data_IF_020559092631
#
_entry.id   IF_020559092631
#
_cell.length_a   1.000
_cell.length_b   1.000
_cell.length_c   1.000
_cell.angle_alpha   90.00
_cell.angle_beta   90.00
_cell.angle_gamma   90.00
#
_symmetry.space_group_name_H-M   'P 1'
#
loop_
_entity.id
_entity.type
_entity.pdbx_description
1 polymer ?
#
# COMPACT_ATOMS: atom_id res chain seq x y z
N UNK A 1 -5.90 8.26 -55.97
CA UNK A 1 -6.51 7.20 -55.87
C UNK A 1 -5.61 6.23 -54.51
N UNK A 2 -4.40 5.75 -54.97
CA UNK A 2 -3.43 4.82 -54.07
C UNK A 2 -3.50 5.48 -52.13
N UNK A 3 -3.41 6.48 -52.31
CA UNK A 3 -3.18 6.68 -50.45
C UNK A 3 -4.36 6.86 -50.19
N UNK A 4 -5.57 6.90 -50.47
CA UNK A 4 -7.04 6.70 -50.40
C UNK A 4 -7.28 5.44 -50.25
N UNK A 5 -6.85 4.16 -51.00
CA UNK A 5 -7.08 3.11 -50.30
C UNK A 5 -6.38 2.38 -49.59
N UNK A 6 -5.09 3.34 -49.13
CA UNK A 6 -4.42 2.69 -48.01
C UNK A 6 -5.02 3.55 -46.64
N UNK A 7 -5.33 4.63 -47.16
CA UNK A 7 -6.00 5.26 -45.66
C UNK A 7 -7.38 4.36 -44.90
N UNK A 8 -8.21 4.09 -46.31
CA UNK A 8 -9.72 3.22 -46.00
C UNK A 8 -8.85 2.22 -45.41
N UNK A 9 -7.78 1.35 -45.89
CA UNK A 9 -7.07 -0.02 -44.98
C UNK A 9 -6.60 0.10 -44.02
N UNK A 10 -6.17 0.87 -43.28
CA UNK A 10 -5.76 1.88 -42.05
C UNK A 10 -6.66 1.57 -41.33
N UNK A 11 -7.69 2.24 -41.61
CA UNK A 11 -9.01 2.15 -41.10
C UNK A 11 -9.58 1.01 -40.32
N UNK A 12 -9.92 0.06 -41.48
CA UNK A 12 -10.23 -1.71 -41.35
C UNK A 12 -8.78 -2.23 -40.45
N UNK A 13 -8.00 -2.16 -40.77
CA UNK A 13 -6.83 -2.78 -39.80
C UNK A 13 -7.05 -2.00 -38.33
N UNK A 14 -7.41 -0.70 -37.88
CA UNK A 14 -7.66 -0.21 -36.58
C UNK A 14 -8.73 -0.40 -36.20
N UNK A 15 -9.60 -0.81 -36.78
CA UNK A 15 -11.31 -1.19 -36.64
C UNK A 15 -11.46 -2.89 -35.81
N UNK A 16 -10.23 -3.34 -36.55
CA UNK A 16 -9.97 -5.43 -36.30
C UNK A 16 -9.20 -5.35 -34.77
N UNK A 17 -8.13 -4.36 -34.86
CA UNK A 17 -6.94 -4.17 -33.55
C UNK A 17 -7.40 -3.60 -32.66
N UNK A 18 -7.52 -2.30 -32.69
CA UNK A 18 -7.97 -1.69 -31.55
C UNK A 18 -9.42 -0.65 -31.60
N UNK A 19 -10.54 -1.17 -32.17
CA UNK A 19 -11.49 -0.79 -32.46
C UNK A 19 -11.61 1.04 -31.72
N UNK A 20 -11.60 0.94 -30.37
CA UNK A 20 -12.00 2.18 -29.30
C UNK A 20 -10.65 3.26 -29.75
N UNK A 21 -9.77 3.12 -30.51
CA UNK A 21 -9.35 3.77 -30.45
C UNK A 21 -9.15 4.68 -31.84
N UNK A 22 -10.58 4.37 -32.70
CA UNK A 22 -10.88 4.89 -34.09
C UNK A 22 -11.24 6.36 -33.31
N UNK A 23 -11.09 7.54 -34.36
CA UNK A 23 -11.60 8.95 -34.14
C UNK A 23 -12.98 8.51 -34.76
N UNK A 24 -13.93 9.80 -33.49
CA UNK A 24 -14.96 9.87 -33.65
C UNK A 24 -15.86 10.06 -35.00
N UNK A 25 -15.03 11.24 -35.74
CA UNK A 25 -15.35 11.68 -37.19
C UNK A 25 -15.13 10.21 -38.31
N UNK A 26 -14.44 9.46 -38.22
CA UNK A 26 -14.13 7.80 -38.91
C UNK A 26 -15.58 7.59 -38.18
N UNK A 27 -15.45 6.63 -37.04
CA UNK A 27 -16.67 6.12 -36.20
C UNK A 27 -18.28 6.40 -37.08
N UNK A 28 -18.50 7.98 -36.66
CA UNK A 28 -19.39 8.27 -37.56
C UNK A 28 -19.75 8.27 -39.15
N UNK A 29 -18.91 8.66 -39.75
CA UNK A 29 -18.71 8.37 -41.52
C UNK A 29 -18.72 7.16 -41.88
N UNK A 30 -18.49 5.61 -41.14
CA UNK A 30 -18.19 4.42 -41.82
C UNK A 30 -18.85 3.61 -40.74
N UNK A 31 -19.68 4.12 -39.28
CA UNK A 31 -20.63 3.25 -38.59
C UNK A 31 -20.97 2.20 -39.19
N UNK A 32 -21.75 2.24 -40.11
CA UNK A 32 -22.77 1.13 -40.80
C UNK A 32 -21.47 0.14 -41.58
N UNK A 33 -20.52 0.02 -42.07
CA UNK A 33 -19.46 -0.84 -42.84
C UNK A 33 -18.25 -1.37 -41.96
N UNK A 34 -18.34 -1.03 -40.43
CA UNK A 34 -17.50 -1.81 -39.89
C UNK A 34 -17.59 -2.04 -39.33
N UNK A 35 -16.75 -3.67 -38.91
CA UNK A 35 -17.33 -4.72 -38.39
C UNK A 35 -17.25 -5.17 -36.84
N UNK A 36 -18.32 -5.54 -35.60
CA UNK A 36 -18.60 -5.42 -34.67
C UNK A 36 -17.38 -6.80 -34.69
N UNK A 37 -16.17 -6.81 -34.04
CA UNK A 37 -15.83 -7.53 -33.59
C UNK A 37 -15.91 -8.41 -31.93
N UNK A 38 -15.97 -9.74 -32.35
CA UNK A 38 -16.07 -10.58 -30.80
C UNK A 38 -14.90 -9.75 -29.89
N UNK A 39 -15.50 -10.17 -28.24
CA UNK A 39 -14.51 -9.56 -27.18
C UNK A 39 -13.93 -10.91 -27.66
N UNK A 40 -12.20 -10.41 -27.34
CA UNK A 40 -10.95 -11.45 -27.32
C UNK A 40 -10.46 -10.96 -26.00
N UNK A 41 -9.67 -12.10 -25.34
CA UNK A 41 -9.12 -11.98 -23.89
C UNK A 41 -7.90 -11.17 -24.41
N UNK A 42 -7.79 -10.32 -22.85
CA UNK A 42 -6.23 -9.57 -22.93
C UNK A 42 -4.92 -10.37 -23.64
N UNK A 43 -4.90 -11.49 -23.25
CA UNK A 43 -3.55 -11.77 -23.94
C UNK A 43 -3.30 -12.28 -25.12
N UNK A 44 -4.93 -12.71 -25.79
CA UNK A 44 -4.82 -12.96 -27.06
C UNK A 44 -4.47 -11.62 -27.84
N UNK A 45 -5.41 -10.71 -27.41
CA UNK A 45 -5.17 -9.04 -27.83
C UNK A 45 -4.01 -8.66 -28.00
N UNK A 46 -3.39 -9.15 -26.81
CA UNK A 46 -1.50 -8.49 -27.27
C UNK A 46 -1.17 -9.09 -28.42
N UNK A 47 -1.13 -10.55 -28.00
CA UNK A 47 -0.29 -11.32 -29.29
C UNK A 47 -0.63 -10.67 -30.87
N UNK A 48 -1.84 -10.36 -31.24
CA UNK A 48 -2.20 -10.05 -31.90
C UNK A 48 -1.71 -8.29 -32.36
N UNK A 49 -1.62 -7.52 -31.30
CA UNK A 49 -0.95 -6.31 -31.70
C UNK A 49 0.39 -6.52 -31.88
N UNK A 50 1.13 -7.63 -31.25
CA UNK A 50 2.17 -7.39 -31.52
C UNK A 50 3.02 -8.08 -32.57
N UNK A 51 1.90 -8.90 -33.10
CA UNK A 51 1.70 -9.50 -34.36
C UNK A 51 1.61 -8.66 -35.95
N UNK A 52 0.60 -7.77 -35.42
CA UNK A 52 0.44 -6.79 -36.55
C UNK A 52 1.39 -5.28 -36.36
N UNK A 53 1.85 -5.38 -35.37
CA UNK A 53 2.90 -4.03 -35.22
C UNK A 53 4.08 -4.87 -36.05
N UNK A 54 5.05 -6.20 -35.88
CA UNK A 54 6.11 -6.35 -37.00
C UNK A 54 5.45 -6.46 -38.16
N UNK A 55 4.11 -6.85 -38.54
CA UNK A 55 3.45 -7.13 -39.77
C UNK A 55 3.12 -5.91 -40.76
N UNK A 56 3.12 -4.87 -39.79
CA UNK A 56 2.64 -3.31 -39.95
C UNK A 56 4.27 -2.39 -40.72
N UNK A 57 5.28 -3.21 -39.50
CA UNK A 57 6.42 -2.06 -40.27
C UNK A 57 7.46 -2.66 -41.09
N UNK A 58 6.98 -4.39 -41.40
CA UNK A 58 7.72 -4.69 -42.60
C UNK A 58 7.00 -4.33 -44.05
N UNK A 59 5.65 -4.52 -43.67
CA UNK A 59 4.79 -3.49 -45.09
C UNK A 59 5.36 -2.34 -45.36
N UNK A 60 5.49 -1.28 -44.25
CA UNK A 60 5.67 -0.02 -44.52
C UNK A 60 7.60 -0.31 -45.04
N UNK A 61 8.37 -0.96 -44.88
CA UNK A 61 10.08 -0.81 -45.22
C UNK A 61 9.79 -1.71 -46.49
N UNK A 62 8.80 -2.46 -46.82
CA UNK A 62 8.47 -2.93 -48.30
C UNK A 62 7.91 -2.09 -49.16
N UNK A 63 7.34 -1.09 -48.96
CA UNK A 63 6.55 -0.48 -49.69
C UNK A 63 7.63 1.23 -49.78
N UNK A 64 8.48 1.44 -49.03
CA UNK A 64 9.55 2.40 -49.10
C UNK A 64 10.65 1.67 -49.75
N UNK A 65 11.01 0.39 -49.96
CA UNK A 65 11.83 0.26 -50.61
C UNK A 65 11.52 -0.40 -52.17
N UNK A 66 10.12 -0.24 -52.61
CA UNK A 66 9.68 0.00 -53.64
C UNK A 66 9.09 1.51 -54.16
N UNK A 67 10.10 2.46 -53.71
CA UNK A 67 9.95 3.37 -54.21
C UNK A 67 8.71 4.47 -53.97
N UNK A 68 8.02 4.06 -53.24
CA UNK A 68 6.72 4.59 -52.37
C UNK A 68 7.31 5.94 -52.06
N UNK A 69 6.40 7.13 -51.82
CA UNK A 69 7.53 8.15 -50.72
C UNK A 69 6.29 8.05 -49.76
N UNK A 70 7.01 9.01 -48.91
CA UNK A 70 6.92 9.39 -47.29
C UNK A 70 4.99 9.26 -47.44
N UNK A 71 4.21 10.53 -48.19
CA UNK A 71 3.34 10.96 -48.71
C UNK A 71 2.21 9.65 -48.78
N UNK A 72 2.47 8.73 -49.34
CA UNK A 72 1.79 7.69 -49.93
C UNK A 72 1.28 6.67 -48.69
N UNK A 73 2.75 6.03 -47.62
CA UNK A 73 2.71 4.94 -46.96
C UNK A 73 2.44 5.72 -45.54
N UNK A 74 2.34 7.32 -45.38
CA UNK A 74 1.63 8.06 -44.30
C UNK A 74 1.06 7.59 -43.13
N UNK A 75 -0.56 6.96 -43.67
CA UNK A 75 -1.28 6.32 -43.56
C UNK A 75 -0.84 4.94 -42.41
N UNK A 76 0.06 4.50 -42.83
CA UNK A 76 0.02 3.62 -42.06
C UNK A 76 1.11 3.45 -41.68
N UNK A 77 2.44 4.63 -41.41
CA UNK A 77 3.30 5.25 -40.50
C UNK A 77 2.32 5.57 -39.36
N UNK A 78 1.01 6.61 -39.32
CA UNK A 78 0.24 6.65 -38.17
C UNK A 78 -0.54 5.54 -37.90
N UNK A 79 -1.03 4.82 -38.07
CA UNK A 79 -1.11 3.37 -37.79
C UNK A 79 -0.37 2.64 -36.86
N UNK A 80 0.57 2.45 -37.81
CA UNK A 80 1.51 2.11 -36.80
C UNK A 80 2.18 2.78 -35.16
N UNK A 81 2.33 3.64 -35.56
CA UNK A 81 2.21 4.23 -34.10
C UNK A 81 0.99 4.53 -32.97
N UNK A 82 -0.22 4.64 -33.92
CA UNK A 82 -1.19 3.88 -33.01
C UNK A 82 -1.20 2.67 -32.52
N UNK A 83 -0.84 1.57 -33.11
CA UNK A 83 -0.61 -0.02 -32.77
C UNK A 83 0.53 0.10 -31.47
N UNK A 84 1.53 0.80 -31.60
CA UNK A 84 2.41 0.80 -30.66
C UNK A 84 2.11 1.41 -29.22
N UNK A 85 1.35 2.11 -29.40
CA UNK A 85 0.88 2.78 -27.77
C UNK A 85 -0.09 2.26 -27.69
N UNK A 86 -0.76 1.10 -28.33
CA UNK A 86 -1.73 0.36 -27.88
C UNK A 86 -1.11 -1.17 -27.15
N UNK A 87 -0.45 -1.08 -27.90
CA UNK A 87 0.77 -2.87 -27.87
C UNK A 87 1.19 -2.29 -26.09
N UNK A 88 1.73 -0.92 -26.31
CA UNK A 88 2.39 -0.89 -24.88
C UNK A 88 1.43 -0.54 -24.18
N UNK A 89 0.19 0.25 -23.94
CA UNK A 89 -0.57 0.52 -23.43
C UNK A 89 -1.03 -0.99 -22.54
N UNK A 90 -1.05 -1.93 -23.48
CA UNK A 90 -1.70 -3.42 -23.25
C UNK A 90 -0.63 -4.60 -22.30
N UNK A 91 1.03 -4.48 -22.69
CA UNK A 91 1.88 -4.57 -21.73
C UNK A 91 1.58 -4.00 -20.21
N UNK A 92 1.90 -2.64 -20.45
CA UNK A 92 1.56 -1.90 -19.03
C UNK A 92 0.50 -2.66 -18.00
N UNK A 93 -0.63 -2.56 -18.86
CA UNK A 93 -1.97 -3.15 -18.17
C UNK A 93 -1.61 -4.65 -17.47
N UNK A 94 -0.86 -5.27 -18.29
CA UNK A 94 -0.65 -7.35 -18.32
C UNK A 94 0.47 -7.25 -16.81
N UNK A 95 1.39 -5.85 -16.87
CA UNK A 95 2.49 -5.92 -15.84
C UNK A 95 1.16 -5.81 -14.73
N UNK A 96 1.34 -4.65 -14.72
CA UNK A 96 0.04 -4.38 -13.72
C UNK A 96 -0.80 -5.05 -13.09
N UNK A 97 -1.45 -5.83 -13.56
CA UNK A 97 -2.30 -6.62 -13.46
C UNK A 97 -1.70 -8.08 -12.63
N UNK A 98 -0.61 -8.35 -13.39
CA UNK A 98 1.06 -9.48 -12.50
C UNK A 98 1.38 -8.95 -11.45
N UNK A 99 1.76 -7.68 -10.97
CA UNK A 99 2.11 -7.44 -10.24
C UNK A 99 0.85 -7.37 -8.85
N UNK A 100 -0.22 -7.35 -9.17
CA UNK A 100 -1.64 -7.48 -8.19
C UNK A 100 -1.74 -8.60 -7.65
N UNK A 101 -1.80 -9.82 -9.23
CA UNK A 101 -1.68 -11.19 -8.70
C UNK A 101 -0.13 -11.62 -7.72
N UNK A 102 0.93 -10.96 -7.71
CA UNK A 102 1.56 -11.52 -6.55
C UNK A 102 1.54 -11.23 -5.21
N UNK A 103 0.38 -10.33 -4.60
CA UNK A 103 -0.35 -10.96 -3.54
C UNK A 103 -1.17 -12.55 -3.10
N UNK A 104 -1.06 -12.75 -3.79
CA UNK A 104 -1.72 -14.33 -3.69
C UNK A 104 -0.46 -15.27 -3.23
N UNK A 105 0.74 -14.70 -3.38
CA UNK A 105 2.03 -15.70 -3.35
C UNK A 105 2.98 -15.18 -1.86
N UNK A 106 2.35 -14.17 -1.35
CA UNK A 106 3.16 -13.44 -0.33
C UNK A 106 2.63 -13.85 0.96
N UNK A 107 3.84 -14.17 1.55
CA UNK A 107 3.69 -15.33 3.42
C UNK A 107 4.18 -14.30 4.10
N UNK A 108 4.31 -13.12 4.41
CA UNK A 108 4.66 -12.49 5.15
C UNK A 108 6.21 -12.84 6.35
N UNK A 109 7.16 -13.47 5.56
CA UNK A 109 8.02 -13.79 6.20
C UNK A 109 9.07 -12.59 5.98
N UNK A 110 9.64 -11.82 7.14
CA UNK A 110 10.78 -10.77 6.79
C UNK A 110 12.08 -11.17 7.11
N UNK A 111 13.02 -10.68 5.96
CA UNK A 111 14.37 -11.18 6.30
C UNK A 111 14.88 -9.87 6.47
N UNK A 112 16.18 -9.97 7.14
CA UNK A 112 17.14 -8.65 6.80
C UNK A 112 17.91 -8.68 6.26
N UNK A 113 18.18 -7.45 5.08
CA UNK A 113 18.87 -7.00 3.97
C UNK A 113 19.34 -6.05 4.70
N UNK A 114 21.24 -5.94 4.89
CA UNK A 114 21.48 -4.90 5.69
C UNK A 114 21.01 -4.68 7.00
N UNK A 115 20.99 -2.93 6.19
CA UNK A 115 20.01 -2.85 7.95
C UNK A 115 18.39 -2.54 7.98
N UNK A 116 17.83 -2.36 6.47
CA UNK A 116 16.41 -2.73 6.50
C UNK A 116 15.57 -4.38 6.32
N UNK A 117 14.29 -4.01 6.92
CA UNK A 117 13.78 -5.03 6.90
C UNK A 117 12.82 -5.67 6.12
N UNK A 118 12.79 -6.33 4.78
CA UNK A 118 11.90 -6.79 4.08
C UNK A 118 11.12 -8.30 4.29
N UNK A 119 9.98 -8.61 2.78
CA UNK A 119 10.04 -9.98 2.32
C UNK A 119 10.08 -10.06 1.61
N UNK A 120 9.80 -11.10 0.98
CA UNK A 120 10.02 -11.76 -0.68
C UNK A 120 9.05 -10.22 -1.66
N UNK A 121 8.24 -9.57 -1.27
CA UNK A 121 6.84 -9.05 -1.87
C UNK A 121 8.29 -8.24 -2.98
N UNK A 122 9.18 -7.46 -2.70
CA UNK A 122 9.85 -6.51 -3.49
C UNK A 122 10.27 -7.22 -4.28
N UNK A 123 10.79 -8.53 -4.13
CA UNK A 123 11.66 -9.16 -5.41
C UNK A 123 10.88 -9.92 -6.14
N UNK A 124 9.35 -10.44 -5.85
CA UNK A 124 8.67 -10.56 -6.87
C UNK A 124 7.98 -9.54 -7.63
N UNK A 125 8.04 -8.75 -7.47
CA UNK A 125 7.44 -7.41 -7.57
C UNK A 125 8.60 -6.51 -8.98
N UNK A 126 9.76 -6.64 -8.64
CA UNK A 126 11.18 -6.48 -9.46
C UNK A 126 11.02 -7.45 -10.84
N UNK A 127 10.80 -9.17 -10.11
CA UNK A 127 10.91 -10.23 -11.60
C UNK A 127 9.84 -9.83 -12.09
N UNK A 128 8.45 -9.25 -11.66
CA UNK A 128 7.27 -9.70 -13.07
C UNK A 128 7.79 -8.29 -13.57
N UNK A 129 8.33 -7.40 -13.26
CA UNK A 129 8.83 -6.27 -14.28
C UNK A 129 9.90 -6.39 -15.03
N UNK A 130 10.65 -7.27 -14.71
CA UNK A 130 11.82 -7.74 -15.51
C UNK A 130 11.61 -8.82 -16.58
N UNK A 131 10.38 -9.71 -16.32
CA UNK A 131 9.78 -10.58 -17.35
C UNK A 131 9.17 -9.98 -18.75
N UNK A 132 8.86 -8.41 -18.22
CA UNK A 132 8.30 -7.57 -19.60
C UNK A 132 9.02 -6.67 -20.43
N UNK A 133 10.68 -6.81 -19.68
CA UNK A 133 11.56 -6.04 -20.84
C UNK A 133 11.87 -6.35 -22.33
N UNK A 134 11.88 -7.54 -22.43
CA UNK A 134 12.05 -8.14 -23.98
C UNK A 134 11.41 -7.26 -24.74
N UNK A 135 9.83 -7.17 -24.16
CA UNK A 135 8.73 -6.83 -25.60
C UNK A 135 8.72 -5.15 -25.27
N UNK A 136 8.68 -4.73 -24.16
CA UNK A 136 9.19 -3.67 -24.20
C UNK A 136 10.09 -2.82 -24.88
N UNK A 137 10.79 -3.45 -24.87
CA UNK A 137 12.45 -2.38 -25.87
C UNK A 137 11.72 -2.88 -27.34
N UNK A 138 11.35 -4.31 -27.93
CA UNK A 138 10.88 -4.54 -29.45
C UNK A 138 9.55 -3.19 -29.41
N UNK A 139 8.76 -3.17 -28.39
CA UNK A 139 7.62 -2.00 -28.98
C UNK A 139 8.16 -0.69 -29.22
N UNK A 140 9.04 -0.41 -28.22
CA UNK A 140 10.22 1.02 -28.25
C UNK A 140 11.33 1.43 -29.13
N UNK A 141 11.68 0.25 -29.98
CA UNK A 141 12.51 0.39 -31.27
C UNK A 141 11.83 1.07 -32.27
N UNK A 142 12.92 1.71 -32.67
CA UNK A 142 12.35 2.73 -33.92
C UNK A 142 12.95 2.51 -35.31
N UNK A 143 13.46 1.26 -35.50
CA UNK A 143 14.19 0.79 -36.48
C UNK A 143 13.66 -0.26 -37.23
N UNK A 144 12.90 -0.17 -37.40
CA UNK A 144 11.77 -1.05 -38.31
C UNK A 144 11.46 -0.76 -39.68
N UNK A 145 12.00 0.63 -40.07
CA UNK A 145 12.10 1.23 -41.10
C UNK A 145 12.53 2.14 -41.42
N UNK A 146 13.37 3.09 -42.58
CA UNK A 146 13.67 4.15 -42.27
C UNK A 146 12.75 5.52 -42.03
N UNK A 147 13.75 6.42 -40.95
CA UNK A 147 12.49 7.30 -40.83
C UNK A 147 12.01 7.11 -39.75
N UNK A 148 11.89 5.93 -39.03
CA UNK A 148 10.20 5.60 -38.28
C UNK A 148 10.65 6.45 -37.19
N UNK A 149 9.59 7.17 -36.68
CA UNK A 149 9.78 8.10 -35.62
C UNK A 149 9.41 7.35 -34.42
N UNK A 150 10.52 7.76 -33.51
CA UNK A 150 10.70 7.82 -31.88
C UNK A 150 9.20 8.22 -31.24
N UNK A 151 9.08 7.55 -30.66
CA UNK A 151 7.29 7.64 -29.37
C UNK A 151 7.77 8.94 -28.62
N UNK A 152 8.92 9.05 -28.23
CA UNK A 152 9.06 10.14 -27.40
C UNK A 152 9.32 11.64 -28.37
N UNK A 153 9.54 11.03 -28.94
CA UNK A 153 10.08 12.34 -29.94
C UNK A 153 8.63 13.63 -29.78
N UNK A 154 7.48 13.24 -30.15
CA UNK A 154 6.10 13.32 -29.90
C UNK A 154 5.93 14.08 -28.53
N UNK A 155 5.57 14.92 -27.84
CA UNK A 155 5.05 15.66 -26.55
C UNK A 155 4.06 14.59 -26.13
N UNK A 156 2.89 14.63 -27.06
CA UNK A 156 0.96 13.38 -26.11
C UNK A 156 1.73 12.69 -26.32
N UNK A 157 2.62 11.75 -26.92
CA UNK A 157 2.80 10.73 -26.86
C UNK A 157 3.51 9.95 -25.75
N UNK A 158 5.07 10.79 -25.64
CA UNK A 158 5.84 10.81 -24.30
C UNK A 158 4.90 10.92 -23.20
N UNK A 159 4.01 12.04 -22.86
CA UNK A 159 3.60 11.94 -21.50
C UNK A 159 2.24 10.68 -21.60
N UNK A 160 1.69 10.00 -23.02
CA UNK A 160 0.50 9.06 -22.42
C UNK A 160 1.80 7.52 -21.59
N UNK A 161 3.18 8.02 -22.67
CA UNK A 161 4.21 6.46 -21.90
C UNK A 161 4.62 6.70 -20.74
N UNK A 162 4.93 7.86 -20.33
CA UNK A 162 5.31 8.08 -18.90
C UNK A 162 4.01 8.20 -18.01
N UNK A 163 2.99 8.13 -18.54
CA UNK A 163 2.08 7.66 -17.33
C UNK A 163 1.90 6.52 -17.15
N UNK A 164 1.72 5.31 -18.55
CA UNK A 164 1.44 4.12 -18.68
C UNK A 164 2.79 3.67 -17.28
N UNK A 165 3.99 3.97 -17.73
CA UNK A 165 4.94 3.22 -16.54
C UNK A 165 4.58 3.64 -15.49
N UNK A 166 4.62 5.20 -15.22
CA UNK A 166 4.03 5.32 -13.83
C UNK A 166 3.04 4.94 -13.36
N UNK A 167 1.74 4.24 -13.46
CA UNK A 167 0.44 3.41 -13.62
C UNK A 167 0.99 2.02 -13.18
N UNK A 168 2.05 1.26 -14.10
CA UNK A 168 2.17 0.07 -14.33
C UNK A 168 3.24 -0.02 -12.59
N UNK A 169 3.81 0.56 -12.64
CA UNK A 169 5.26 0.58 -11.31
C UNK A 169 4.13 0.97 -9.94
N UNK A 170 3.16 1.99 -10.04
CA UNK A 170 1.96 2.40 -9.26
C UNK A 170 1.14 1.33 -8.86
N UNK A 171 0.89 0.01 -9.61
CA UNK A 171 -0.14 -0.90 -9.42
C UNK A 171 -0.13 -1.57 -8.46
N UNK A 172 1.37 -1.73 -7.48
CA UNK A 172 1.92 -2.22 -6.28
C UNK A 172 1.11 -1.64 -5.15
N UNK A 173 0.06 -0.43 -5.46
CA UNK A 173 -0.57 -0.40 -4.37
C UNK A 173 -1.94 -0.95 -4.16
N UNK A 174 -2.16 -1.71 -5.62
CA UNK A 174 -3.44 -2.53 -5.35
C UNK A 174 -3.04 -4.00 -4.81
N UNK A 175 -2.08 -4.39 -5.47
CA UNK A 175 -1.50 -5.40 -4.60
C UNK A 175 -1.72 -4.97 -2.87
N UNK A 176 -0.93 -3.85 -2.87
CA UNK A 176 -1.30 -3.94 -1.12
C UNK A 176 -2.81 -4.04 -0.28
N UNK A 177 -3.69 -3.05 -1.07
CA UNK A 177 -4.95 -3.07 -1.17
C UNK A 177 -5.28 -4.30 -1.40
N UNK A 178 -5.18 -5.23 -1.72
CA UNK A 178 -5.34 -7.31 -1.30
C UNK A 178 -4.93 -7.30 0.06
N UNK A 179 -4.10 -7.07 -0.18
CA UNK A 179 -3.13 -8.09 1.07
C UNK A 179 -3.92 -7.35 2.38
N UNK A 180 -3.82 -6.41 2.55
CA UNK A 180 -3.93 -5.95 3.63
C UNK A 180 -6.15 -5.65 3.62
N UNK A 181 -6.62 -5.49 2.47
CA UNK A 181 -8.24 -5.80 2.57
C UNK A 181 -8.90 -4.65 2.87
N UNK A 182 -7.93 -3.67 1.79
CA UNK A 182 -8.28 -2.03 2.12
C UNK A 182 -9.21 -1.22 0.70
N UNK A 183 -9.68 -2.94 -0.10
CA UNK A 183 -10.74 -2.68 -1.44
C UNK A 183 -11.77 -2.16 -0.65
N UNK A 184 -12.24 -1.01 -1.07
CA UNK A 184 -14.22 -1.36 -0.30
C UNK A 184 -14.39 -2.41 -0.69
N UNK A 185 -15.29 -3.11 0.34
CA UNK A 185 -16.43 -4.13 -0.29
C UNK A 185 -17.09 -3.58 -1.58
N UNK A 186 -17.16 -3.41 -2.87
CA UNK A 186 -17.79 -3.51 -3.37
C UNK A 186 -18.43 -4.64 -3.42
N UNK A 187 -19.69 -4.80 -2.48
CA UNK A 187 -21.13 -5.51 -2.22
C UNK A 187 -21.16 -6.04 -4.22
N UNK A 188 -20.62 -7.65 -4.52
CA UNK A 188 -21.01 -8.16 -5.08
C UNK A 188 -21.76 -9.34 -4.21
N UNK A 189 -22.90 -9.52 -3.48
CA UNK A 189 -23.30 -10.48 -2.90
C UNK A 189 -22.94 -11.95 -3.38
N UNK A 190 -21.85 -12.69 -2.51
CA UNK A 190 -21.35 -14.05 -3.66
C UNK A 190 -22.78 -15.64 -2.75
N UNK A 191 -23.79 -14.64 -2.29
CA UNK A 191 -24.57 -15.65 -2.63
C UNK A 191 -25.57 -15.30 -3.36
N UNK A 192 -25.15 -16.44 -4.90
CA UNK A 192 -26.09 -16.60 -5.70
C UNK A 192 -24.83 -17.36 -6.68
N UNK A 193 -24.41 -18.40 -6.45
CA UNK A 193 -23.74 -19.64 -7.10
C UNK A 193 -25.16 -20.55 -7.21
N UNK A 194 -26.10 -20.91 -8.16
CA UNK A 194 -27.06 -21.52 -9.02
C UNK A 194 -26.06 -22.47 -8.77
N UNK A 195 -26.15 -24.21 -7.61
CA UNK A 195 -26.41 -25.53 -7.79
C UNK A 195 -26.65 -26.00 -9.25
N UNK A 196 -25.31 -26.01 -10.08
CA UNK A 196 -25.87 -26.71 -11.20
C UNK A 196 -25.90 -28.58 -10.68
N UNK A 197 -26.49 -28.53 -9.52
CA UNK A 197 -27.23 -30.18 -9.78
C UNK A 197 -27.75 -30.76 -10.68
N UNK A 198 -27.10 -31.59 -11.13
CA UNK A 198 -27.42 -32.84 -11.98
C UNK A 198 -28.98 -32.80 -11.91
N UNK A 199 -29.74 -33.13 -13.14
CA UNK A 199 -30.92 -33.02 -13.13
C UNK A 199 -31.09 -34.75 -13.51
N UNK A 200 -31.78 -34.95 -12.61
CA UNK A 200 -32.33 -36.60 -12.06
C UNK A 200 -32.78 -37.04 -13.73
N UNK A 201 -32.91 -38.83 -13.82
CA UNK A 201 -34.35 -39.44 -13.34
C UNK A 201 -33.77 -40.83 -14.13
N UNK A 202 -33.83 -42.31 -12.99
CA UNK A 202 -34.23 -43.24 -13.13
C UNK A 202 -34.14 -43.66 -12.04
N UNK A 203 -35.11 -44.08 -11.13
CA UNK A 203 -36.21 -45.52 -11.38
C UNK A 203 -35.27 -46.50 -10.93
N UNK A 204 -35.32 -47.01 -9.63
CA UNK A 204 -36.19 -48.75 -9.44
C UNK A 204 -34.94 -48.99 -7.71
N UNK A 205 -36.29 -49.37 -7.16
CA UNK A 205 -36.50 -50.33 -6.34
C UNK A 205 -35.42 -50.78 -5.26
N UNK A 206 -36.38 -50.52 -3.89
CA UNK A 206 -36.35 -52.23 -3.07
C UNK A 206 -35.39 -51.75 -1.57
N UNK A 207 -35.66 -51.94 -0.65
CA UNK A 207 -35.59 -52.32 0.67
C UNK A 207 -34.97 -52.39 1.73
N UNK A 208 -34.68 -51.64 2.85
CA UNK A 208 -34.59 -52.30 3.96
C UNK A 208 -34.52 -51.39 5.10
N UNK A 209 -35.01 -52.29 6.18
CA UNK A 209 -35.64 -51.67 7.60
C UNK A 209 -34.62 -51.41 8.30
N UNK A 210 -35.22 -50.76 9.99
CA UNK A 210 -34.70 -50.16 10.94
C UNK A 210 -32.99 -49.35 10.63
N UNK A 211 -32.74 -48.76 11.79
CA UNK A 211 -32.94 -48.39 13.87
C UNK A 211 -32.98 -47.19 13.58
N UNK A 212 -33.62 -46.69 15.08
CA UNK A 212 -33.46 -45.27 15.14
C UNK A 212 -32.04 -45.15 16.22
N UNK A 213 -31.03 -44.15 16.55
CA UNK A 213 -30.72 -43.80 17.26
C UNK A 213 -30.50 -42.55 17.53
N UNK A 214 -31.44 -41.72 18.66
CA UNK A 214 -30.77 -40.68 19.04
C UNK A 214 -28.97 -40.24 19.37
N UNK A 215 -28.57 -39.20 19.00
CA UNK A 215 -27.39 -38.47 19.52
C UNK A 215 -26.98 -37.18 19.32
N UNK A 216 -27.66 -36.42 19.85
CA UNK A 216 -27.98 -34.99 19.73
C UNK A 216 -26.24 -33.71 20.19
N UNK A 217 -24.99 -34.36 19.61
CA UNK A 217 -23.79 -33.63 19.99
C UNK A 217 -23.12 -33.47 19.11
N UNK A 218 -23.23 -32.77 18.31
CA UNK A 218 -22.43 -32.06 17.39
C UNK A 218 -22.97 -30.88 16.10
N UNK A 219 -23.82 -29.85 16.12
CA UNK A 219 -23.62 -28.77 15.65
C UNK A 219 -22.38 -28.02 15.90
N UNK A 220 -21.53 -27.94 15.15
CA UNK A 220 -20.08 -27.36 15.17
C UNK A 220 -20.81 -25.90 14.45
N UNK A 221 -21.06 -24.90 15.02
CA UNK A 221 -21.25 -23.53 15.24
C UNK A 221 -20.65 -23.35 14.12
N UNK A 222 -20.97 -22.95 13.12
CA UNK A 222 -20.02 -22.40 11.74
C UNK A 222 -20.43 -20.53 11.93
N UNK A 223 -19.17 -20.52 12.95
CA UNK A 223 -18.92 -18.90 12.82
C UNK A 223 -18.80 -18.33 11.50
N UNK A 224 -19.73 -17.21 10.59
CA UNK A 224 -19.42 -16.70 9.84
C UNK A 224 -18.07 -15.93 9.68
N UNK A 225 -16.62 -16.84 8.90
CA UNK A 225 -15.84 -16.14 8.69
C UNK A 225 -16.08 -14.78 8.45
N UNK A 226 -15.09 -13.84 9.72
CA UNK A 226 -15.14 -12.40 9.98
C UNK A 226 -13.76 -12.39 9.03
N UNK A 227 -14.03 -11.17 8.26
CA UNK A 227 -13.34 -10.70 7.56
C UNK A 227 -12.30 -10.19 8.01
N UNK A 228 -11.24 -11.30 8.48
CA UNK A 228 -10.35 -10.91 9.11
C UNK A 228 -9.60 -9.93 8.64
N UNK A 229 -9.50 -8.37 10.03
CA UNK A 229 -8.83 -7.52 9.51
C UNK A 229 -7.40 -7.85 10.08
N UNK A 230 -6.90 -6.49 8.70
CA UNK A 230 -5.39 -6.98 8.86
C UNK A 230 -4.83 -7.12 9.96
N UNK A 231 -3.69 -7.73 10.45
CA UNK A 231 -3.21 -7.51 11.99
C UNK A 231 -2.11 -6.00 11.79
N UNK A 232 -2.44 -5.75 13.11
CA UNK A 232 -1.64 -4.36 13.23
C UNK A 232 0.36 -4.50 12.28
N UNK A 233 0.61 -5.47 13.00
CA UNK A 233 2.18 -6.17 12.02
C UNK A 233 2.13 -6.03 10.62
N UNK A 234 1.18 -6.62 9.94
CA UNK A 234 1.17 -6.75 8.57
C UNK A 234 1.41 -4.17 7.89
N UNK A 235 0.74 -4.14 8.30
CA UNK A 235 1.02 -2.69 8.51
C UNK A 235 2.38 -2.35 8.60
N UNK A 236 3.09 -2.54 9.27
CA UNK A 236 4.49 -2.45 9.83
C UNK A 236 5.44 -3.02 8.69
N UNK A 237 5.25 -4.18 8.41
CA UNK A 237 5.82 -5.22 7.54
C UNK A 237 5.70 -4.47 5.82
N UNK A 238 4.87 -3.48 5.99
CA UNK A 238 4.36 -3.14 4.64
C UNK A 238 5.38 -1.75 4.33
N UNK A 239 5.35 -1.19 5.49
CA UNK A 239 6.01 0.34 5.25
C UNK A 239 7.75 -0.09 4.95
N UNK A 240 8.08 -1.64 5.95
CA UNK A 240 9.12 -1.70 5.38
C UNK A 240 9.71 -2.02 3.93
N UNK A 241 8.69 -2.95 3.37
CA UNK A 241 8.60 -3.61 1.97
C UNK A 241 8.52 -1.87 1.24
N UNK A 242 7.90 -1.35 0.91
CA UNK A 242 7.49 0.20 0.48
C UNK A 242 8.70 1.02 0.79
N UNK A 243 9.27 1.07 2.02
CA UNK A 243 10.68 1.61 2.18
C UNK A 243 11.91 1.16 1.06
N UNK A 244 11.95 -0.31 1.22
CA UNK A 244 12.95 -0.99 0.31
C UNK A 244 12.48 -0.64 -1.02
N UNK A 245 11.21 -0.85 -1.14
CA UNK A 245 10.69 -0.51 -3.09
C UNK A 245 11.33 0.92 -3.34
N UNK A 246 11.16 2.31 -2.67
CA UNK A 246 11.02 3.47 -3.31
C UNK A 246 12.88 3.70 -3.12
N UNK A 247 13.56 3.05 -1.36
CA UNK A 247 14.86 3.12 -2.12
C UNK A 247 16.10 2.71 -2.78
N UNK A 248 15.34 1.21 -3.00
CA UNK A 248 16.37 0.07 -3.91
C UNK A 248 15.37 -0.21 -5.21
N UNK A 249 14.12 -0.57 -5.11
CA UNK A 249 13.88 -1.30 -6.09
C UNK A 249 12.85 -0.09 -7.23
N UNK A 250 12.72 0.75 -7.04
CA UNK A 250 12.45 1.94 -8.16
C UNK A 250 13.42 2.07 -9.06
N UNK A 251 14.55 2.70 -8.31
CA UNK A 251 16.11 3.38 -8.53
C UNK A 251 16.14 2.40 -10.02
N UNK A 252 15.86 0.98 -9.28
CA UNK A 252 16.72 -0.18 -10.33
C UNK A 252 15.71 -0.36 -11.28
N UNK A 253 14.42 -0.27 -11.46
CA UNK A 253 13.41 -0.38 -11.91
C UNK A 253 13.73 1.07 -13.03
N UNK A 254 14.00 1.64 -12.75
CA UNK A 254 13.79 2.91 -14.15
C UNK A 254 15.22 2.81 -14.50
N UNK A 255 16.00 2.28 -13.97
CA UNK A 255 17.84 1.93 -15.04
C UNK A 255 17.46 1.23 -15.56
N UNK A 256 16.57 -0.08 -15.26
CA UNK A 256 16.36 -1.42 -16.52
C UNK A 256 15.62 -0.59 -17.37
N UNK A 257 14.39 -0.06 -17.36
CA UNK A 257 13.39 0.51 -18.31
C UNK A 257 14.25 1.50 -18.86
N UNK A 258 15.51 2.21 -18.94
CA UNK A 258 16.31 3.07 -19.47
C UNK A 258 17.15 2.34 -20.47
N UNK A 259 17.15 1.10 -19.70
CA UNK A 259 18.37 0.43 -20.38
C UNK A 259 17.73 -0.08 -21.57
N UNK A 260 16.43 -0.61 -21.65
CA UNK A 260 15.42 -1.29 -22.34
C UNK A 260 15.11 -0.32 -23.35
N UNK A 261 14.96 1.22 -23.56
CA UNK A 261 15.05 2.31 -24.51
C UNK A 261 13.83 2.90 -24.28
N UNK A 262 13.25 3.50 -22.67
CA UNK A 262 12.58 4.35 -21.93
C UNK A 262 13.47 5.07 -22.00
N UNK A 263 12.82 6.40 -22.41
CA UNK A 263 13.16 8.21 -22.34
C UNK A 263 13.16 9.12 -21.03
N UNK A 264 13.44 9.38 -20.43
CA UNK A 264 13.46 10.27 -19.23
C UNK A 264 12.74 9.81 -18.19
N UNK A 265 13.23 8.58 -17.89
CA UNK A 265 13.21 7.67 -16.80
C UNK A 265 13.66 8.56 -15.39
N UNK A 266 14.00 9.70 -15.06
CA UNK A 266 14.02 10.06 -14.02
C UNK A 266 12.71 11.14 -13.46
N UNK A 267 12.21 11.46 -14.55
CA UNK A 267 11.05 11.82 -14.40
C UNK A 267 9.83 11.35 -13.72
N UNK A 268 9.74 9.75 -14.53
CA UNK A 268 9.09 8.92 -14.34
C UNK A 268 9.58 8.17 -12.46
N UNK A 269 10.61 8.34 -12.39
CA UNK A 269 11.02 8.15 -10.99
C UNK A 269 10.30 8.86 -9.93
N UNK A 270 10.48 10.36 -10.18
CA UNK A 270 10.28 11.40 -9.46
C UNK A 270 8.89 11.40 -9.36
N UNK A 271 7.94 11.23 -10.07
CA UNK A 271 6.44 11.05 -10.63
C UNK A 271 6.22 9.66 -9.28
N UNK A 272 6.76 8.36 -9.69
CA UNK A 272 6.28 7.38 -8.61
C UNK A 272 6.63 7.18 -7.86
N UNK A 273 8.10 7.62 -7.20
CA UNK A 273 8.29 8.29 -5.82
C UNK A 273 7.46 8.78 -4.84
N UNK A 274 6.92 9.67 -5.63
CA UNK A 274 6.11 10.72 -4.20
C UNK A 274 4.61 10.03 -3.90
N UNK A 275 4.23 9.09 -5.40
CA UNK A 275 3.43 8.07 -5.39
C UNK A 275 3.54 7.28 -4.43
N UNK A 276 4.66 6.47 -4.45
CA UNK A 276 4.82 5.19 -3.00
C UNK A 276 4.80 5.81 -1.84
N UNK A 277 5.91 6.90 -1.37
CA UNK A 277 6.05 7.81 -0.59
C UNK A 277 4.34 7.64 0.28
N UNK A 278 3.53 8.38 -0.68
CA UNK A 278 2.36 9.13 0.01
C UNK A 278 1.37 7.26 0.00
N UNK A 279 1.52 6.41 -0.36
CA UNK A 279 1.09 5.18 -0.40
C UNK A 279 1.64 4.73 1.18
N UNK A 280 2.96 4.35 1.19
CA UNK A 280 3.98 4.26 2.94
C UNK A 280 3.48 5.58 4.24
N UNK A 281 3.03 6.32 3.80
CA UNK A 281 2.21 7.63 4.89
C UNK A 281 1.41 6.92 5.49
N UNK A 282 0.25 6.49 4.12
CA UNK A 282 -1.08 5.42 4.86
C UNK A 282 -1.17 4.50 5.41
N UNK A 283 0.10 3.80 5.17
CA UNK A 283 -0.37 2.56 5.78
C UNK A 283 0.27 3.11 7.74
N UNK A 284 1.27 3.90 7.34
CA UNK A 284 1.85 4.17 8.75
C UNK A 284 0.72 4.86 9.79
N UNK A 285 -0.45 5.80 8.69
CA UNK A 285 -1.23 6.31 9.31
C UNK A 285 -2.50 5.40 9.93
N UNK A 286 -2.72 4.19 8.77
CA UNK A 286 -3.72 2.78 9.67
C UNK A 286 -2.89 2.01 10.75
N UNK A 287 -1.28 1.85 10.76
CA UNK A 287 -1.00 1.44 12.08
C UNK A 287 -0.94 2.12 13.00
N UNK A 288 -0.85 3.71 13.26
CA UNK A 288 -1.38 4.78 13.89
C UNK A 288 -2.76 4.57 14.75
N UNK A 289 -3.22 4.29 13.73
CA UNK A 289 -4.82 4.59 13.92
C UNK A 289 -5.50 3.05 14.86
N UNK A 290 -4.92 1.85 14.50
CA UNK A 290 -5.04 0.74 15.32
C UNK A 290 -4.46 0.61 16.76
N UNK A 291 -3.06 1.55 16.70
CA UNK A 291 -2.11 1.08 17.94
C UNK A 291 -2.99 2.51 19.00
N UNK A 292 -3.02 3.93 18.48
CA UNK A 292 -3.55 5.00 19.36
C UNK A 292 -5.01 4.91 20.49
N UNK A 293 -6.24 4.10 19.20
CA UNK A 293 -7.33 3.79 19.52
C UNK A 293 -7.24 3.20 21.47
N UNK A 294 -6.49 1.68 21.80
CA UNK A 294 -6.70 1.49 22.95
C UNK A 294 -6.03 2.56 24.13
N UNK A 295 -5.26 3.35 23.71
CA UNK A 295 -4.91 4.21 24.31
C UNK A 295 -5.60 5.36 24.77
N UNK A 296 -6.42 6.00 23.55
CA UNK A 296 -7.17 6.52 23.98
C UNK A 296 -8.57 6.33 24.71
N UNK A 297 -9.17 5.16 24.65
CA UNK A 297 -9.83 4.22 25.43
C UNK A 297 -9.32 4.11 26.99
N UNK A 298 -8.51 3.71 27.19
CA UNK A 298 -7.65 3.93 28.19
C UNK A 298 -7.93 5.02 29.32
N UNK A 299 -7.10 6.19 28.24
CA UNK A 299 -7.45 8.13 29.11
C UNK A 299 -8.73 8.12 29.21
N UNK A 300 -9.74 7.84 28.58
CA UNK A 300 -11.13 8.13 28.88
C UNK A 300 -12.27 7.12 30.03
N UNK A 301 -11.36 6.13 30.33
CA UNK A 301 -11.90 5.02 31.26
C UNK A 301 -11.26 5.48 32.54
N UNK A 302 -9.71 6.14 32.60
CA UNK A 302 -9.37 6.39 33.46
C UNK A 302 -9.85 7.73 34.61
N UNK A 303 -10.06 7.56 35.72
CA UNK A 303 -10.47 9.00 36.91
C UNK A 303 -9.78 8.29 37.93
N UNK A 304 -10.08 9.89 38.72
CA UNK A 304 -9.96 9.78 40.02
C UNK A 304 -10.93 9.79 41.34
N UNK A 305 -11.70 9.04 41.45
CA UNK A 305 -12.96 8.87 41.65
C UNK A 305 -12.54 7.49 42.97
N UNK A 306 -11.69 6.49 42.70
CA UNK A 306 -11.04 5.52 43.63
C UNK A 306 -9.64 5.53 43.30
N UNK A 307 -8.94 6.43 43.89
CA UNK A 307 -7.62 6.16 44.52
C UNK A 307 -6.56 4.91 44.87
N UNK A 308 -5.39 4.53 44.33
CA UNK A 308 -5.18 3.39 45.18
C UNK A 308 -5.16 3.24 46.38
N UNK A 309 -5.12 2.33 46.62
CA UNK A 309 -4.87 2.05 47.96
C UNK A 309 -3.35 1.84 48.98
N UNK A 310 -2.39 1.72 47.78
CA UNK A 310 -1.26 1.85 48.50
C UNK A 310 -0.62 2.97 47.48
N UNK A 311 -0.02 3.85 48.26
CA UNK A 311 0.95 5.11 47.73
C UNK A 311 1.76 4.95 46.64
N UNK A 312 1.30 5.49 45.02
CA UNK A 312 1.53 4.60 44.40
C UNK A 312 0.99 5.27 42.78
N UNK A 313 1.57 4.99 41.94
CA UNK A 313 0.98 5.60 39.98
C UNK A 313 -0.31 4.84 40.00
N UNK A 314 -1.54 5.83 40.06
CA UNK A 314 -2.80 5.29 39.32
C UNK A 314 -2.46 3.52 38.54
N UNK A 315 -3.20 3.17 38.60
CA UNK A 315 -3.44 1.67 37.36
C UNK A 315 -3.22 2.04 36.09
N UNK A 316 -4.57 3.19 35.48
CA UNK A 316 -4.74 3.74 34.07
C UNK A 316 -3.24 4.15 33.80
N UNK A 317 -2.74 4.73 34.73
CA UNK A 317 -1.24 5.35 34.16
C UNK A 317 0.10 4.27 33.87
N UNK A 318 -0.29 3.14 34.52
CA UNK A 318 1.15 2.38 34.59
C UNK A 318 0.54 1.34 33.41
N UNK A 319 -0.76 1.31 33.53
CA UNK A 319 -1.26 0.82 31.86
C UNK A 319 -0.91 1.15 30.27
N UNK A 320 -1.05 2.55 30.80
CA UNK A 320 -0.28 3.44 29.40
C UNK A 320 1.02 3.28 28.92
N UNK A 321 2.02 3.66 30.33
CA UNK A 321 3.13 3.52 29.85
C UNK A 321 3.77 1.69 29.20
N UNK A 322 2.86 0.98 30.26
CA UNK A 322 3.02 -0.82 29.44
C UNK A 322 2.69 -0.47 28.08
N UNK A 323 1.17 -0.07 27.61
CA UNK A 323 0.98 0.40 26.26
C UNK A 323 1.69 0.61 25.28
N UNK A 324 2.82 1.71 25.85
CA UNK A 324 3.66 2.36 25.11
C UNK A 324 5.17 1.35 25.07
N UNK A 325 5.03 1.03 25.87
CA UNK A 325 6.47 -0.36 25.89
C UNK A 325 6.19 -1.21 24.71
N UNK A 326 4.70 -2.07 24.80
CA UNK A 326 4.43 -2.91 23.32
C UNK A 326 4.41 -2.54 22.36
N UNK A 327 4.23 -1.40 22.21
CA UNK A 327 4.76 -0.99 21.25
C UNK A 327 5.87 -0.70 20.27
N UNK A 328 6.47 -0.30 21.21
CA UNK A 328 8.09 0.10 21.16
C UNK A 328 8.91 -1.28 21.08
N UNK A 329 8.53 -2.36 22.06
CA UNK A 329 9.05 -3.80 21.64
C UNK A 329 8.41 -4.24 20.28
N UNK A 330 7.24 -3.94 19.49
CA UNK A 330 6.89 -4.05 18.09
C UNK A 330 7.49 -3.46 17.00
N UNK A 331 8.00 -2.13 17.52
CA UNK A 331 8.18 -1.22 16.60
C UNK A 331 10.19 -1.76 16.23
N UNK A 332 10.80 -2.08 17.57
CA UNK A 332 12.05 -2.43 17.61
C UNK A 332 12.23 -3.66 16.92
N UNK A 333 11.56 -4.61 17.12
CA UNK A 333 11.55 -6.09 16.22
C UNK A 333 11.62 -5.86 14.77
N UNK A 334 10.38 -4.91 13.62
CA UNK A 334 10.13 -5.02 12.62
C UNK A 334 10.76 -3.62 12.11
N UNK A 335 10.56 -2.32 12.70
CA UNK A 335 10.69 -1.35 12.20
C UNK A 335 11.17 -0.39 12.88
N UNK A 336 12.95 -0.80 13.28
CA UNK A 336 12.85 0.29 14.72
C UNK A 336 13.50 2.06 13.85
N UNK A 337 13.89 2.26 12.38
CA UNK A 337 13.49 2.89 12.12
C UNK A 337 12.40 4.12 12.38
N UNK A 338 11.67 3.57 12.53
CA UNK A 338 10.20 3.92 12.76
C UNK A 338 9.94 4.50 14.11
N UNK A 339 10.62 4.34 15.27
CA UNK A 339 10.77 4.28 16.66
C UNK A 339 10.32 5.63 17.10
N UNK A 340 10.82 6.79 17.05
CA UNK A 340 11.36 8.03 17.54
C UNK A 340 9.71 8.83 16.75
N UNK A 341 9.42 8.44 15.06
CA UNK A 341 8.08 8.78 14.51
C UNK A 341 7.11 8.91 15.50
N UNK A 342 6.90 7.10 15.38
CA UNK A 342 5.83 6.55 15.42
C UNK A 342 5.35 6.59 17.17
N UNK A 343 6.37 6.44 17.99
CA UNK A 343 6.24 6.88 19.88
C UNK A 343 6.00 8.09 19.97
N UNK A 344 6.34 9.29 19.68
CA UNK A 344 6.23 10.61 19.30
C UNK A 344 5.00 10.90 19.25
N UNK A 345 4.54 10.43 17.89
CA UNK A 345 2.70 10.58 17.49
C UNK A 345 2.45 9.88 18.61
N UNK A 346 2.53 8.94 19.05
CA UNK A 346 1.29 8.30 20.00
C UNK A 346 1.28 8.96 21.30
N UNK A 347 2.17 9.18 22.24
CA UNK A 347 2.61 10.04 23.24
C UNK A 347 1.72 11.32 23.07
N UNK A 348 2.51 12.26 22.11
CA UNK A 348 1.35 13.65 21.70
C UNK A 348 -0.09 13.68 21.75
N UNK A 349 -0.47 12.68 21.06
CA UNK A 349 -1.96 12.50 20.79
C UNK A 349 -2.74 11.97 22.32
N UNK A 350 -2.28 10.62 22.87
CA UNK A 350 -2.72 10.42 24.42
C UNK A 350 -2.31 11.72 25.53
N UNK A 351 -1.55 12.41 24.90
CA UNK A 351 -1.50 13.43 26.38
C UNK A 351 -2.16 14.28 25.97
N UNK A 352 -2.48 15.15 25.04
CA UNK A 352 -3.23 15.75 24.66
C UNK A 352 -4.81 15.65 25.13
N UNK A 353 -5.21 13.92 24.35
CA UNK A 353 -6.44 13.44 25.26
C UNK A 353 -6.91 13.37 26.96
N UNK A 354 -5.04 13.38 27.44
CA UNK A 354 -5.16 13.42 28.68
C UNK A 354 -5.64 14.67 29.25
N UNK A 355 -5.03 15.61 29.03
CA UNK A 355 -4.87 17.10 29.48
C UNK A 355 -5.94 17.76 29.13
N UNK A 356 -6.72 17.57 27.96
CA UNK A 356 -8.26 18.08 27.69
C UNK A 356 -9.20 17.31 28.85
N UNK A 357 -9.19 16.27 29.41
CA UNK A 357 -9.67 15.63 30.26
C UNK A 357 -9.39 16.18 31.64
N UNK A 358 -8.65 16.69 32.30
CA UNK A 358 -7.90 16.95 33.13
C UNK A 358 -8.20 18.56 33.02
N UNK A 359 -8.73 18.79 32.08
CA UNK A 359 -9.35 20.60 32.07
C UNK A 359 -10.57 20.25 32.38
N UNK A 360 -11.42 19.94 31.60
CA UNK A 360 -12.92 20.04 32.42
C UNK A 360 -13.36 19.02 33.05
N UNK A 361 -12.69 18.54 34.36
CA UNK A 361 -12.94 18.43 35.60
C UNK A 361 -12.78 19.47 36.55
N UNK A 362 -13.67 20.18 37.20
CA UNK A 362 -12.70 21.89 37.69
C UNK A 362 -12.95 21.42 39.34
N UNK A 363 -12.92 20.36 40.14
CA UNK A 363 -12.91 20.14 41.89
C UNK A 363 -12.34 18.62 41.66
N UNK A 364 -10.89 18.85 42.41
CA UNK A 364 -10.58 17.94 43.09
C UNK A 364 -10.25 17.81 44.44
N UNK A 365 -10.61 16.88 45.32
CA UNK A 365 -10.35 16.84 46.35
C UNK A 365 -8.43 16.86 46.98
N UNK A 366 -8.22 17.18 47.77
CA UNK A 366 -6.53 17.44 48.29
C UNK A 366 -5.87 15.74 47.63
N UNK A 367 -6.04 14.55 48.08
CA UNK A 367 -6.02 13.33 47.64
C UNK A 367 -5.95 13.17 46.00
N UNK A 368 -7.01 13.71 45.39
CA UNK A 368 -7.11 13.43 44.22
C UNK A 368 -6.11 14.29 43.18
N UNK A 369 -6.33 15.66 43.79
CA UNK A 369 -4.92 16.73 43.36
C UNK A 369 -3.72 16.08 43.34
N UNK A 370 -3.54 15.13 44.08
CA UNK A 370 -1.59 14.66 44.52
C UNK A 370 -2.05 13.36 43.76
N UNK A 371 -2.90 12.91 43.56
CA UNK A 371 -2.97 11.79 42.65
C UNK A 371 -2.10 12.26 41.13
N UNK A 372 -3.28 12.98 40.71
CA UNK A 372 -3.33 13.67 39.64
C UNK A 372 -1.87 14.17 39.72
N UNK A 373 -0.40 15.01 40.36
CA UNK A 373 0.39 15.64 40.09
C UNK A 373 1.47 14.06 40.36
N UNK A 374 1.11 13.18 40.73
CA UNK A 374 1.56 11.83 40.35
C UNK A 374 1.88 11.46 39.51
N UNK A 375 0.69 10.92 38.57
CA UNK A 375 0.37 10.41 37.13
C UNK A 375 1.02 11.11 36.25
N UNK A 376 0.64 12.61 36.26
CA UNK A 376 1.70 13.63 35.52
C UNK A 376 3.12 13.60 35.13
N UNK A 377 3.45 13.55 37.14
CA UNK A 377 5.18 13.36 36.79
C UNK A 377 5.40 11.82 36.36
N UNK A 378 5.02 11.05 36.86
CA UNK A 378 5.45 9.79 36.48
C UNK A 378 5.23 9.45 34.31
N UNK A 379 4.38 10.30 33.96
CA UNK A 379 4.29 10.24 32.52
C UNK A 379 5.21 10.95 32.04
N UNK A 380 5.89 12.23 32.67
CA UNK A 380 6.81 12.93 32.10
C UNK A 380 8.01 12.39 32.15
N UNK A 381 8.25 12.19 33.55
CA UNK A 381 9.62 11.37 33.78
C UNK A 381 9.70 9.87 32.55
N UNK A 382 9.19 9.31 32.40
CA UNK A 382 8.67 8.15 31.38
C UNK A 382 8.71 8.82 30.12
N UNK A 383 8.32 9.46 29.76
CA UNK A 383 7.88 10.00 28.07
C UNK A 383 8.83 10.87 27.93
N UNK A 384 10.02 11.15 28.34
CA UNK A 384 10.48 12.37 27.99
C UNK A 384 11.39 12.49 27.09
N UNK A 385 11.72 12.15 26.41
CA UNK A 385 12.20 11.33 25.34
C UNK A 385 11.55 11.74 23.83
N UNK A 386 10.33 11.41 24.12
CA UNK A 386 9.43 11.46 22.94
C UNK A 386 8.56 12.59 23.42
N UNK A 387 7.91 13.06 24.23
CA UNK A 387 7.37 14.59 24.23
C UNK A 387 8.23 15.68 23.77
N UNK A 388 7.28 16.50 22.74
CA UNK A 388 7.52 17.49 22.60
C UNK A 388 7.65 18.67 23.18
N UNK A 389 8.90 20.07 23.01
CA UNK A 389 9.05 20.96 24.25
C UNK A 389 7.63 21.45 24.61
N UNK A 390 6.67 21.92 23.64
CA UNK A 390 5.36 22.27 23.74
C UNK A 390 4.50 21.76 24.84
N UNK A 391 4.74 20.56 24.78
CA UNK A 391 3.95 19.30 25.59
C UNK A 391 4.52 19.46 27.58
N UNK A 392 5.84 19.46 27.40
CA UNK A 392 6.42 19.45 28.42
C UNK A 392 5.58 20.53 29.54
N UNK A 393 5.99 21.75 28.79
CA UNK A 393 5.39 22.60 28.81
C UNK A 393 3.74 23.02 29.44
N UNK A 394 3.09 22.44 29.07
CA UNK A 394 1.65 21.97 29.08
C UNK A 394 1.64 21.30 30.24
N UNK A 395 2.17 20.31 30.91
CA UNK A 395 2.83 19.35 31.78
C UNK A 395 2.81 20.13 32.98
N UNK A 396 4.13 21.04 32.69
CA UNK A 396 5.02 21.54 33.76
C UNK A 396 3.54 22.57 34.08
N UNK A 397 2.97 23.30 33.68
CA UNK A 397 2.02 24.49 33.51
C UNK A 397 0.81 23.88 34.14
N UNK A 398 0.17 22.81 34.17
CA UNK A 398 -0.79 22.13 34.30
C UNK A 398 -0.74 21.35 36.19
N UNK A 399 0.78 20.92 36.42
CA UNK A 399 1.30 20.34 37.71
C UNK A 399 1.35 21.25 38.59
N UNK A 400 1.90 23.15 38.02
CA UNK A 400 2.05 24.31 38.60
C UNK A 400 0.94 24.55 39.12
N UNK A 401 -0.60 24.34 38.45
CA UNK A 401 -1.50 24.75 38.81
C UNK A 401 -2.34 24.12 40.10
N UNK A 402 -1.85 22.84 40.54
CA UNK A 402 -2.05 21.39 41.62
C UNK A 402 -1.01 21.77 42.86
N UNK A 403 0.41 22.23 42.72
CA UNK A 403 1.40 22.27 43.71
C UNK A 403 1.07 23.05 44.50
N UNK A 404 -0.05 24.00 44.67
CA UNK A 404 -0.44 24.31 46.13
C UNK A 404 -1.20 23.49 46.96
N UNK A 405 -1.94 22.49 46.74
CA UNK A 405 -2.50 21.88 47.24
C UNK A 405 -2.24 19.94 47.26
N UNK A 406 -1.41 19.89 46.82
CA UNK A 406 -0.53 18.63 46.99
C UNK A 406 0.38 18.06 48.47
N UNK A 407 -0.16 17.06 48.80
CA UNK A 407 0.54 15.89 49.76
C UNK A 407 2.10 15.98 49.53
N UNK A 408 3.34 16.55 49.99
CA UNK A 408 4.32 15.89 49.52
C UNK A 408 4.65 14.98 49.98
N UNK A 409 4.09 14.13 50.92
CA UNK A 409 5.05 12.76 51.66
C UNK A 409 3.95 12.06 50.60
N UNK A 410 3.14 11.68 50.55
CA UNK A 410 2.41 11.10 49.67
C UNK A 410 2.65 10.93 48.64
N UNK A 411 3.16 12.13 47.97
CA UNK A 411 3.78 11.96 46.48
C UNK A 411 5.23 11.59 46.68
N UNK A 412 6.06 12.24 47.71
CA UNK A 412 7.31 11.02 47.57
C UNK A 412 7.11 9.64 47.97
N UNK A 413 6.36 9.18 48.20
CA UNK A 413 6.14 7.77 48.70
C UNK A 413 5.82 6.80 47.46
N UNK A 414 4.62 7.61 46.50
CA UNK A 414 4.10 7.11 45.82
C UNK A 414 5.30 6.75 44.72
N UNK A 415 6.46 8.62 44.44
CA UNK A 415 7.18 8.15 43.41
C UNK A 415 7.95 7.12 43.59
N UNK A 416 8.68 6.34 44.66
CA UNK A 416 9.43 5.95 44.99
C UNK A 416 8.97 4.40 44.88
N UNK A 417 7.65 3.92 45.10
CA UNK A 417 7.03 2.84 44.86
C UNK A 417 6.97 2.59 43.42
N UNK A 418 6.83 3.68 42.28
CA UNK A 418 6.85 3.62 41.33
C UNK A 418 8.13 3.51 40.11
N UNK A 419 8.87 4.43 41.11
CA UNK A 419 10.61 4.13 40.37
C UNK A 419 11.01 2.37 40.42
N UNK A 420 10.62 2.00 41.58
CA UNK A 420 11.11 0.76 42.11
C UNK A 420 10.02 -0.60 41.13
N UNK A 421 8.90 -0.19 41.16
CA UNK A 421 7.56 -0.97 40.40
C UNK A 421 7.96 -1.27 39.14
N UNK A 422 8.64 -0.02 38.26
CA UNK A 422 8.23 0.27 37.23
C UNK A 422 9.81 0.52 36.24
N UNK A 423 10.82 0.21 36.60
CA UNK A 423 11.97 0.28 36.55
C UNK A 423 12.60 -0.09 35.32
N UNK A 424 12.42 -1.46 34.96
CA UNK A 424 12.19 -2.07 33.51
C UNK A 424 11.40 -1.08 31.84
N UNK A 425 10.59 -1.11 33.08
CA UNK A 425 9.82 0.01 31.45
C UNK A 425 10.25 1.32 31.42
N UNK A 426 10.48 2.24 32.31
CA UNK A 426 11.04 3.16 32.62
C UNK A 426 12.15 3.35 31.44
N UNK A 427 13.16 2.78 31.88
CA UNK A 427 14.44 2.35 31.17
C UNK A 427 14.53 1.54 29.65
N UNK A 428 13.61 0.98 29.47
CA UNK A 428 13.46 0.41 28.02
C UNK A 428 12.95 1.23 27.36
N UNK A 429 12.35 2.50 27.71
CA UNK A 429 11.74 4.15 26.92
C UNK A 429 12.99 4.52 26.67
N UNK A 430 13.46 5.04 27.08
CA UNK A 430 15.11 5.77 27.75
C UNK A 430 16.03 5.36 26.79
N UNK A 431 16.42 3.96 26.50
CA UNK A 431 17.37 3.19 25.50
C UNK A 431 17.50 3.25 24.10
N UNK A 432 15.69 3.18 23.84
CA UNK A 432 14.92 3.12 22.37
C UNK A 432 15.38 4.39 21.79
N UNK A 433 15.45 5.33 22.47
CA UNK A 433 15.94 6.69 21.37
C UNK A 433 17.57 6.47 21.45
N UNK A 434 18.82 5.74 21.56
CA UNK A 434 20.08 5.94 21.64
C UNK A 434 20.65 5.02 20.57
N UNK A 435 19.94 3.12 20.78
CA UNK A 435 20.15 2.65 19.56
C UNK A 435 20.04 2.45 18.15
N UNK A 436 18.51 3.28 18.07
CA UNK A 436 18.36 3.81 16.65
C UNK A 436 18.78 5.14 16.10
N UNK A 437 19.92 5.80 16.85
CA UNK A 437 20.52 6.89 16.29
C UNK A 437 22.01 6.36 16.09
N UNK A 438 22.45 5.30 16.53
CA UNK A 438 23.66 4.99 16.60
C UNK A 438 23.97 3.68 15.31
N UNK A 439 22.85 3.13 14.82
CA UNK A 439 22.52 1.90 13.78
C UNK A 439 22.50 2.95 12.46
N UNK A 440 22.22 4.47 12.59
CA UNK A 440 22.27 5.14 11.36
C UNK A 440 23.44 6.03 11.44
N UNK A 441 24.48 6.48 12.47
CA UNK A 441 25.94 7.35 12.29
C UNK A 441 26.73 6.02 12.19
N UNK A 442 26.41 4.84 12.45
CA UNK A 442 27.90 3.98 12.26
C UNK A 442 27.82 3.37 10.39
N UNK A 443 26.89 4.10 10.14
CA UNK A 443 26.76 3.82 8.50
C UNK A 443 27.02 5.12 7.90
N UNK A 444 27.50 6.26 8.29
CA UNK A 444 28.19 7.12 7.55
C UNK A 444 30.04 7.36 7.57
N UNK A 445 30.23 6.27 7.85
CA UNK A 445 31.84 5.61 7.63
C UNK A 445 32.07 5.18 6.38
#
# INVERSE_FOLDING_TARGET
MLTNTINVSSWLMLNALAPSTLPESVTQQYKDQFVKWPEITPKVQMRHLFFALQALRNSIKSLLEFQFTHDHVQPLIELCMTIRLQTLGSLASQTGDAIIAIADRENWKTDVVGNESKTSLPDMYESVINEMLPQLKQILSHNGYPSETDLFAIDVYRQVTHNLFSGMITSIKECYDKLLGLTPAHSRPTHLRPNQSLNASSIDDSASISSANDDPQRAAIRIPLEVQQPSSRKFLISVCNMEYIINHSLPLICKRLSDNGVKFADVILEKTKIKLASIRQGFISKYLGIKQAPLISLVEAGNYEKLPEIDDVSFFTKELIMCIVFIQAELYQIAPQLMQQVISHIVEITTDKLLIKLNDKRIYGKNQVTQVVIDLTALEQTLKSYLSPLKKKEFSRKRAELMSRYDKEHFNNAMATFDHTMELAVQSLDTGNQEGFDALESSRV
#
